data_IF_799217825169
#
_entry.id   IF_799217825169
#
_cell.length_a   1.000
_cell.length_b   1.000
_cell.length_c   1.000
_cell.angle_alpha   90.00
_cell.angle_beta   90.00
_cell.angle_gamma   90.00
#
_symmetry.space_group_name_H-M   'P 1'
#
loop_
_entity.id
_entity.type
_entity.pdbx_description
1 polymer ?
#
# COMPACT_ATOMS: atom_id res chain seq x y z
N UNK A 1 0.49 0.38 24.44
CA UNK A 1 1.11 0.38 23.28
C UNK A 1 0.67 -0.26 22.08
N UNK A 2 0.63 -0.23 20.89
CA UNK A 2 -0.29 -1.11 20.45
C UNK A 2 0.72 -2.00 19.39
N UNK A 3 0.21 -3.46 18.87
CA UNK A 3 0.87 -4.72 18.48
C UNK A 3 0.62 -4.56 17.30
N UNK A 4 0.48 -3.66 16.88
CA UNK A 4 0.41 -3.72 14.96
C UNK A 4 1.40 -4.56 13.96
N UNK A 5 1.09 -5.52 13.03
CA UNK A 5 1.85 -6.03 12.86
C UNK A 5 2.22 -5.68 11.29
N UNK A 6 3.12 -5.63 10.92
CA UNK A 6 3.68 -5.51 9.02
C UNK A 6 2.95 -6.51 8.34
N UNK A 7 1.80 -5.88 7.29
CA UNK A 7 1.20 -6.15 6.81
C UNK A 7 2.02 -6.72 5.20
N UNK A 8 2.33 -5.40 4.68
CA UNK A 8 3.18 -5.72 3.24
C UNK A 8 3.52 -4.96 3.35
N UNK A 9 4.92 -4.33 1.92
CA UNK A 9 5.53 -3.75 1.57
C UNK A 9 5.29 -3.35 0.14
N UNK A 10 4.72 -2.15 -0.03
CA UNK A 10 4.62 -1.82 -1.56
C UNK A 10 5.73 -1.15 -2.75
N UNK A 11 5.95 -1.70 -3.80
CA UNK A 11 6.79 -1.49 -4.56
C UNK A 11 6.33 -0.93 -5.78
N UNK A 12 6.60 0.09 -5.85
CA UNK A 12 6.45 0.94 -7.52
C UNK A 12 7.08 0.66 -8.77
N UNK A 13 6.12 0.03 -9.85
CA UNK A 13 6.80 -1.12 -10.91
C UNK A 13 6.30 -0.42 -12.00
N UNK A 14 7.13 -0.05 -13.53
CA UNK A 14 6.65 0.08 -14.71
C UNK A 14 5.82 -0.62 -15.09
N UNK A 15 5.76 -2.14 -15.19
CA UNK A 15 5.26 -3.30 -15.62
C UNK A 15 4.58 -4.43 -14.41
N UNK A 16 3.82 -4.77 -13.85
CA UNK A 16 4.05 -6.13 -13.14
C UNK A 16 4.43 -7.04 -14.03
N UNK A 17 3.66 -7.67 -15.32
CA UNK A 17 3.69 -8.27 -16.01
C UNK A 17 5.35 -8.39 -16.24
N UNK A 18 6.53 -7.32 -16.14
CA UNK A 18 7.62 -7.99 -16.18
C UNK A 18 8.20 -7.89 -14.65
N UNK A 19 7.64 -7.88 -13.82
CA UNK A 19 8.09 -7.58 -12.16
C UNK A 19 7.79 -8.64 -12.05
N UNK A 20 6.52 -8.92 -11.52
CA UNK A 20 6.36 -10.45 -10.86
C UNK A 20 7.09 -11.59 -11.41
N UNK A 21 7.83 -11.67 -12.24
CA UNK A 21 8.22 -13.55 -12.16
C UNK A 21 9.18 -13.95 -10.90
N UNK A 22 9.91 -12.51 -10.74
CA UNK A 22 11.35 -13.23 -9.93
C UNK A 22 10.44 -13.20 -8.55
N UNK A 23 9.28 -12.41 -8.24
CA UNK A 23 9.31 -12.43 -6.71
C UNK A 23 7.92 -13.57 -6.78
N UNK A 24 7.70 -14.05 -7.68
CA UNK A 24 7.17 -15.73 -7.31
C UNK A 24 7.86 -17.15 -7.83
N UNK A 25 8.92 -16.42 -8.46
CA UNK A 25 10.02 -17.51 -8.39
C UNK A 25 10.52 -17.64 -6.96
N UNK A 26 10.89 -16.51 -6.07
CA UNK A 26 11.33 -16.66 -5.19
C UNK A 26 10.64 -16.60 -3.54
N UNK A 27 9.45 -16.87 -4.03
CA UNK A 27 8.39 -16.91 -2.56
C UNK A 27 7.55 -18.18 -3.14
N UNK A 28 7.51 -18.61 -4.59
CA UNK A 28 7.01 -19.55 -4.82
C UNK A 28 5.21 -19.89 -4.62
N UNK A 29 5.25 -18.43 -4.61
CA UNK A 29 3.84 -18.58 -5.16
C UNK A 29 2.96 -17.90 -6.42
N UNK A 30 2.19 -18.77 -6.82
CA UNK A 30 1.85 -18.11 -8.11
C UNK A 30 1.31 -16.57 -8.30
N UNK A 31 1.41 -15.86 -9.42
CA UNK A 31 1.09 -14.98 -9.75
C UNK A 31 -0.35 -14.92 -9.52
N UNK A 32 -1.15 -14.19 -8.84
CA UNK A 32 -2.79 -13.73 -8.53
C UNK A 32 -3.21 -12.68 -9.63
N UNK A 33 -4.32 -12.75 -9.84
CA UNK A 33 -4.88 -12.01 -10.59
C UNK A 33 -5.06 -10.20 -10.67
N UNK A 34 -4.25 -9.56 -11.52
CA UNK A 34 -4.21 -8.28 -10.99
C UNK A 34 -5.61 -7.28 -10.67
N UNK A 35 -5.08 -6.62 -9.64
CA UNK A 35 -6.30 -6.18 -9.42
C UNK A 35 -6.19 -4.39 -9.72
N UNK A 36 -7.58 -3.93 -10.36
CA UNK A 36 -7.86 -2.80 -11.04
C UNK A 36 -8.19 -1.72 -10.38
N UNK A 37 -7.40 -0.71 -9.75
CA UNK A 37 -8.10 0.47 -8.69
C UNK A 37 -7.87 1.98 -9.54
N UNK A 38 -8.94 1.88 -10.49
CA UNK A 38 -9.68 2.85 -11.31
C UNK A 38 -9.31 4.49 -10.55
N UNK A 39 -9.75 4.50 -9.12
CA UNK A 39 -9.93 5.58 -8.50
C UNK A 39 -8.55 6.25 -7.68
N UNK A 40 -7.65 5.03 -7.72
CA UNK A 40 -6.06 5.34 -7.72
C UNK A 40 -5.38 5.57 -8.61
N UNK A 41 -5.56 5.43 -10.04
CA UNK A 41 -5.04 5.44 -11.01
C UNK A 41 -3.77 3.91 -11.21
N UNK A 42 -4.05 3.11 -10.58
CA UNK A 42 -2.87 2.41 -10.39
C UNK A 42 -3.54 0.24 -11.03
N UNK A 43 -3.03 -0.47 -11.05
CA UNK A 43 -3.21 -1.47 -10.70
C UNK A 43 -2.27 -2.45 -9.60
N UNK A 44 -2.88 -3.26 -8.94
CA UNK A 44 -2.02 -3.90 -8.11
C UNK A 44 -1.85 -5.31 -8.13
N UNK A 45 -1.00 -6.03 -7.76
CA UNK A 45 -1.06 -7.47 -7.47
C UNK A 45 -0.10 -7.77 -5.73
N UNK A 46 -0.65 -8.55 -5.39
CA UNK A 46 0.13 -9.24 -4.21
C UNK A 46 0.57 -10.53 -4.10
N UNK A 47 1.83 -10.65 -3.76
CA UNK A 47 2.67 -11.66 -3.91
C UNK A 47 3.21 -12.35 -2.39
N UNK A 48 2.34 -13.14 -1.71
CA UNK A 48 2.51 -12.78 -0.02
C UNK A 48 2.54 -11.50 0.31
N UNK A 49 3.55 -11.06 0.80
CA UNK A 49 3.36 -9.66 1.43
C UNK A 49 3.66 -8.48 0.96
N UNK A 50 4.22 -8.75 -0.41
CA UNK A 50 4.85 -8.11 -1.71
C UNK A 50 3.95 -7.57 -2.47
N UNK A 51 3.42 -6.34 -2.51
CA UNK A 51 2.40 -5.30 -3.64
C UNK A 51 3.21 -4.96 -4.27
N UNK A 52 3.01 -5.21 -5.55
CA UNK A 52 3.27 -4.88 -6.63
C UNK A 52 2.70 -4.04 -7.13
N UNK A 53 2.55 -2.30 -7.68
CA UNK A 53 2.03 -1.50 -8.17
C UNK A 53 2.48 -0.54 -9.11
N UNK A 54 1.45 -0.91 -10.41
CA UNK A 54 2.03 -0.60 -11.67
C UNK A 54 0.74 1.29 -12.06
N UNK A 55 1.10 2.09 -12.49
CA UNK A 55 0.42 3.21 -12.97
C UNK A 55 -0.53 3.04 -13.95
N UNK A 56 -1.90 3.16 -13.92
CA UNK A 56 -2.66 2.96 -14.98
C UNK A 56 -2.77 4.49 -15.90
N UNK A 57 -2.48 5.67 -15.68
CA UNK A 57 -2.13 6.70 -16.14
C UNK A 57 -0.34 7.60 -16.16
N UNK A 58 -0.53 8.29 -16.84
CA UNK A 58 0.33 9.36 -16.67
C UNK A 58 0.52 10.36 -15.18
N UNK A 59 -0.88 10.74 -14.77
CA UNK A 59 -1.14 11.12 -13.62
C UNK A 59 -1.22 10.67 -12.34
N UNK A 60 -0.88 9.57 -12.46
CA UNK A 60 -1.13 8.74 -11.29
C UNK A 60 0.39 9.11 -10.13
N UNK A 61 -0.16 9.14 -9.02
CA UNK A 61 0.84 9.27 -7.95
C UNK A 61 2.07 8.42 -8.32
N UNK A 62 1.77 7.26 -8.72
CA UNK A 62 3.03 5.97 -9.36
C UNK A 62 3.73 6.40 -9.80
N UNK A 63 3.56 7.03 -11.13
CA UNK A 63 3.76 7.37 -12.64
C UNK A 63 5.10 8.56 -11.85
N UNK A 64 5.14 9.32 -11.01
CA UNK A 64 5.41 10.54 -10.71
C UNK A 64 6.71 9.75 -9.64
N UNK A 65 6.72 9.09 -9.02
CA UNK A 65 7.46 8.20 -8.16
C UNK A 65 8.35 7.20 -8.79
N UNK A 66 7.53 6.67 -10.11
CA UNK A 66 8.76 6.15 -10.86
C UNK A 66 9.38 7.19 -11.47
N UNK A 67 9.18 8.36 -12.39
CA UNK A 67 10.21 9.75 -12.46
C UNK A 67 11.02 9.71 -12.09
N UNK A 68 10.54 9.92 -10.21
CA UNK A 68 11.90 10.54 -9.38
C UNK A 68 12.68 9.59 -8.96
N UNK A 69 12.49 8.50 -8.68
CA UNK A 69 12.93 7.54 -7.70
C UNK A 69 13.36 6.08 -8.80
N UNK A 70 12.80 5.63 -9.95
CA UNK A 70 12.49 4.56 -10.41
C UNK A 70 11.85 3.07 -10.08
N UNK A 71 11.96 2.25 -9.91
CA UNK A 71 11.30 0.86 -9.67
C UNK A 71 12.05 1.06 -7.85
N UNK A 72 11.05 1.08 -7.08
CA UNK A 72 11.36 1.10 -5.70
C UNK A 72 10.34 0.72 -4.66
N UNK A 73 10.98 0.85 -3.54
CA UNK A 73 9.84 0.99 -2.57
C UNK A 73 8.96 2.45 -2.77
N UNK A 74 7.77 1.71 -1.80
CA UNK A 74 6.74 2.70 -2.36
C UNK A 74 5.89 3.24 -0.60
N UNK A 75 6.14 2.13 -0.09
CA UNK A 75 5.39 2.22 1.12
C UNK A 75 5.23 1.28 1.84
N UNK A 76 5.45 1.17 3.67
CA UNK A 76 4.77 -0.38 4.00
C UNK A 76 4.14 -0.10 5.15
N UNK A 77 3.24 -1.49 5.11
CA UNK A 77 1.56 -1.25 5.46
C UNK A 77 1.96 -2.08 6.68
N UNK A 78 0.83 -1.71 7.97
CA UNK A 78 0.86 -2.51 9.18
C UNK A 78 -0.93 -2.57 9.29
N UNK A 79 -1.15 -3.64 9.54
CA UNK A 79 -2.68 -4.33 9.70
C UNK A 79 -2.96 -3.56 11.37
N UNK A 80 -4.37 -2.88 10.98
CA UNK A 80 -4.67 -2.78 12.49
C UNK A 80 -6.11 -3.48 12.74
N UNK A 81 -6.75 -3.32 13.53
CA UNK A 81 -8.37 -3.90 13.73
C UNK A 81 -8.86 -3.11 13.63
N UNK A 82 -8.75 -1.72 13.91
CA UNK A 82 -9.52 -0.73 13.71
C UNK A 82 -9.27 0.74 13.74
N UNK A 83 -9.39 0.95 12.60
CA UNK A 83 -8.43 2.15 11.51
C UNK A 83 -8.80 3.84 12.26
N UNK A 84 -10.16 3.56 11.94
CA UNK A 84 -10.74 4.55 12.96
C UNK A 84 -10.04 4.96 14.08
N UNK A 85 -9.99 4.49 15.00
CA UNK A 85 -9.35 4.33 16.16
C UNK A 85 -8.07 4.67 15.91
N UNK A 86 -7.34 3.83 15.34
CA UNK A 86 -5.60 4.59 14.78
C UNK A 86 -5.58 5.56 14.60
N UNK A 87 -6.45 6.00 13.78
CA UNK A 87 -5.98 7.09 12.97
C UNK A 87 -6.48 8.27 13.91
N UNK A 88 -7.56 8.22 14.76
CA UNK A 88 -8.11 9.35 15.99
C UNK A 88 -7.00 9.21 17.06
N UNK A 89 -6.36 8.31 17.28
CA UNK A 89 -5.08 8.01 18.84
C UNK A 89 -3.86 8.18 17.58
N UNK A 90 -3.28 8.63 16.96
CA UNK A 90 -2.41 9.30 16.28
C UNK A 90 -2.63 10.20 16.32
N UNK A 91 -3.60 10.71 15.65
CA UNK A 91 -3.82 12.15 15.85
C UNK A 91 -3.72 12.94 17.10
N UNK A 92 -4.41 12.67 18.36
CA UNK A 92 -4.13 12.75 19.01
C UNK A 92 -2.74 12.61 20.02
N UNK A 93 -2.30 12.05 19.44
CA UNK A 93 -0.68 12.49 20.02
C UNK A 93 0.14 13.00 18.95
N UNK A 94 -0.49 13.81 18.64
CA UNK A 94 0.47 14.91 17.42
C UNK A 94 0.64 14.81 16.34
N UNK A 95 0.75 13.37 15.82
CA UNK A 95 1.51 12.90 14.22
C UNK A 95 0.14 13.05 13.09
N UNK A 96 1.03 13.63 12.16
CA UNK A 96 0.64 13.91 11.09
C UNK A 96 -0.15 13.31 9.64
N UNK A 97 -1.56 13.03 9.59
CA UNK A 97 -2.32 12.41 8.76
C UNK A 97 -2.31 12.10 7.32
N UNK A 98 -2.18 12.38 6.59
CA UNK A 98 -2.40 12.39 5.15
C UNK A 98 -4.23 11.88 4.94
N UNK A 99 -4.66 10.81 5.58
CA UNK A 99 -6.02 10.70 5.57
C UNK A 99 -6.47 10.56 6.72
N UNK A 100 -7.16 11.72 6.80
CA UNK A 100 -8.27 11.84 8.03
C UNK A 100 -8.97 10.85 8.65
N UNK A 101 -9.42 10.22 7.24
CA UNK A 101 -10.67 9.23 7.84
C UNK A 101 -10.28 7.91 6.54
N UNK A 102 -10.47 6.91 6.44
CA UNK A 102 -9.84 5.92 6.44
C UNK A 102 -10.97 5.33 4.42
N UNK A 103 -10.31 5.15 3.45
CA UNK A 103 -10.31 5.49 2.07
C UNK A 103 -10.25 3.55 1.72
N UNK A 104 -11.04 3.43 0.79
CA UNK A 104 -11.25 1.84 -0.15
C UNK A 104 -9.88 1.97 -0.60
N UNK A 105 -9.30 0.22 -0.46
CA UNK A 105 -8.03 0.53 -0.92
C UNK A 105 -7.96 -1.08 -1.94
N UNK A 106 -7.12 -1.66 -1.94
CA UNK A 106 -7.44 -3.04 -2.69
C UNK A 106 -7.66 -4.19 -1.92
N UNK A 107 -8.24 -4.89 -2.84
CA UNK A 107 -8.87 -6.05 -1.94
C UNK A 107 -10.31 -5.88 -1.11
N UNK A 108 -10.80 -4.64 -1.07
CA UNK A 108 -11.74 -4.22 -0.52
C UNK A 108 -11.68 -3.90 0.76
N UNK A 109 -10.15 -3.80 1.24
CA UNK A 109 -9.58 -3.38 2.61
C UNK A 109 -9.97 -1.99 2.41
N UNK A 110 -9.70 -1.24 3.73
CA UNK A 110 -10.03 0.37 4.22
C UNK A 110 -8.57 0.63 4.69
N UNK A 111 -8.07 1.68 4.36
CA UNK A 111 -6.67 1.98 3.81
C UNK A 111 -6.34 3.26 4.15
N UNK A 112 -5.31 3.79 4.89
CA UNK A 112 -5.23 5.35 5.40
C UNK A 112 -3.46 5.46 5.23
N UNK A 113 -2.51 6.73 4.82
CA UNK A 113 -1.51 6.95 5.22
C UNK A 113 -0.94 7.93 6.03
N UNK A 114 -0.15 7.54 6.70
CA UNK A 114 0.58 8.73 7.66
C UNK A 114 1.88 9.56 6.97
N UNK A 115 1.57 10.80 7.77
CA UNK A 115 2.57 11.64 6.91
C UNK A 115 4.21 11.42 6.74
N UNK A 116 4.37 11.02 5.93
CA UNK A 116 5.99 10.58 5.89
C UNK A 116 7.06 11.73 6.99
N UNK A 117 7.12 12.61 7.16
CA UNK A 117 7.55 13.26 8.45
C UNK A 117 7.55 12.97 9.49
N UNK A 118 6.49 12.14 10.19
CA UNK A 118 6.94 11.63 11.20
C UNK A 118 7.40 10.07 10.83
N UNK A 119 7.42 9.53 9.94
CA UNK A 119 7.76 8.13 9.54
C UNK A 119 9.34 8.28 8.93
N UNK A 120 10.23 9.01 9.29
CA UNK A 120 11.86 9.11 8.33
C UNK A 120 11.89 9.02 7.22
N UNK A 121 10.49 9.76 6.39
CA UNK A 121 10.29 10.16 5.30
C UNK A 121 9.83 8.43 4.80
N UNK A 122 9.68 7.76 4.89
CA UNK A 122 8.83 6.62 5.11
C UNK A 122 7.11 6.22 4.70
N UNK A 123 6.28 6.46 3.70
CA UNK A 123 4.91 6.58 3.63
C UNK A 123 4.45 4.99 4.16
N UNK A 124 3.74 5.29 5.30
CA UNK A 124 3.47 4.70 5.59
C UNK A 124 2.07 4.60 5.99
N UNK A 125 1.33 2.72 5.56
CA UNK A 125 -0.42 2.67 5.39
C UNK A 125 -0.41 2.23 6.79
N UNK A 126 -1.53 2.22 7.58
CA UNK A 126 -2.60 1.77 8.12
C UNK A 126 -3.48 0.73 6.73
N UNK A 127 -3.70 -0.07 7.53
CA UNK A 127 -4.84 -1.63 6.76
C UNK A 127 -5.51 -2.43 7.51
N UNK A 128 -7.02 -2.10 7.09
CA UNK A 128 -7.81 -2.78 8.76
C UNK A 128 -8.55 -3.75 7.46
N UNK A 129 -8.04 -5.59 7.16
CA UNK A 129 -8.51 -6.19 6.79
C UNK A 129 -10.13 -6.38 6.47
N UNK A 130 -11.38 -6.32 5.71
CA UNK A 130 -12.63 -6.56 5.88
C UNK A 130 -12.61 -8.15 5.46
N UNK A 131 -13.71 -8.90 6.93
CA UNK A 131 -13.97 -9.61 6.70
C UNK A 131 -14.27 -10.79 5.71
N UNK A 132 -14.89 -9.85 4.11
CA UNK A 132 -15.35 -10.54 3.66
C UNK A 132 -14.53 -10.14 2.09
N UNK A 133 -13.20 -9.61 2.60
CA UNK A 133 -12.68 -9.33 1.35
C UNK A 133 -11.34 -10.55 0.73
N UNK A 134 -10.66 -10.61 -0.41
CA UNK A 134 -10.06 -11.38 -0.74
C UNK A 134 -8.93 -11.86 -1.00
#
# INVERSE_FOLDING_TARGET
>A
MNNYQLDHVGIAVPSIATSAPIFCHITGLPLPQIEEIPHMEVNVVFIGSIELIEPRTSTSPISRHLERHGSSLHHIAFAVPDIRSSLKSLSELGFHLIDEHPRDGARGHQVAFIHPKDTDGILTELVEHQANAQ
#
